data_IF_767081301705
#
_entry.id   IF_767081301705
#
_cell.length_a   1.000
_cell.length_b   1.000
_cell.length_c   1.000
_cell.angle_alpha   90.00
_cell.angle_beta   90.00
_cell.angle_gamma   90.00
#
_symmetry.space_group_name_H-M   'P 1'
#
loop_
_entity.id
_entity.type
_entity.pdbx_description
1 polymer ?
#
# COMPACT_ATOMS: atom_id res chain seq x y z
N UNK A 1 -21.67 -3.41 43.92
CA UNK A 1 -20.57 -3.85 43.21
C UNK A 1 -21.02 -3.92 40.99
N UNK A 2 -22.00 -3.62 40.99
CA UNK A 2 -22.70 -4.35 39.72
C UNK A 2 -22.66 -3.00 38.47
N UNK A 3 -22.73 -1.92 39.38
CA UNK A 3 -22.60 -0.65 38.31
C UNK A 3 -20.96 -0.51 37.97
N UNK A 4 -20.03 -1.16 38.72
CA UNK A 4 -18.72 -0.91 38.14
C UNK A 4 -17.90 -1.97 36.85
N UNK A 5 -19.34 -3.09 36.93
CA UNK A 5 -18.95 -4.34 35.80
C UNK A 5 -19.75 -3.67 34.87
N UNK A 6 -20.29 -3.17 34.88
CA UNK A 6 -21.08 -2.36 33.56
C UNK A 6 -19.99 -1.66 32.87
N UNK A 7 -19.31 -0.87 33.70
CA UNK A 7 -18.47 0.11 33.12
C UNK A 7 -17.64 0.11 32.16
N UNK A 8 -16.47 -0.90 32.94
CA UNK A 8 -15.65 -1.87 32.35
C UNK A 8 -15.98 -2.48 30.99
N UNK A 9 -17.27 -3.45 31.04
CA UNK A 9 -17.35 -3.80 29.83
C UNK A 9 -17.54 -3.26 28.54
N UNK A 10 -18.12 -1.66 29.02
CA UNK A 10 -18.05 -1.28 28.22
C UNK A 10 -17.04 0.03 27.73
N UNK A 11 -16.12 -0.43 28.33
CA UNK A 11 -14.86 0.76 28.00
C UNK A 11 -13.94 -0.34 27.38
N UNK A 12 -14.32 -1.82 27.42
CA UNK A 12 -13.76 -2.99 26.57
C UNK A 12 -14.20 -2.83 25.06
N UNK A 13 -15.10 -2.89 25.20
CA UNK A 13 -15.97 -2.84 23.95
C UNK A 13 -15.56 -1.09 22.82
N UNK A 14 -15.73 -0.46 23.27
CA UNK A 14 -14.95 0.82 22.85
C UNK A 14 -13.72 0.79 22.08
N UNK A 15 -12.92 0.33 22.97
CA UNK A 15 -11.49 -0.27 22.88
C UNK A 15 -11.29 -1.05 21.15
N UNK A 16 -12.23 -1.76 21.18
CA UNK A 16 -12.40 -2.86 19.92
C UNK A 16 -12.88 -2.36 18.78
N UNK A 17 -13.32 -1.17 18.69
CA UNK A 17 -13.75 0.10 17.20
C UNK A 17 -12.46 0.48 16.82
N UNK A 18 -11.93 0.67 17.81
CA UNK A 18 -10.01 1.51 16.89
C UNK A 18 -9.13 0.66 16.15
N UNK A 19 -9.79 -0.53 15.55
CA UNK A 19 -8.97 -1.07 14.56
C UNK A 19 -9.00 0.14 13.38
N UNK A 20 -7.81 0.32 13.83
CA UNK A 20 -7.24 1.21 12.20
C UNK A 20 -6.66 0.15 12.13
N UNK A 21 -6.98 -0.75 11.25
CA UNK A 21 -6.93 -1.76 10.93
C UNK A 21 -5.35 -1.53 9.80
N UNK A 22 -4.36 -1.90 10.69
CA UNK A 22 -3.00 -1.20 10.54
C UNK A 22 -2.14 -2.48 9.36
N UNK A 23 -2.48 -2.33 7.78
CA UNK A 23 -2.29 -3.31 7.17
C UNK A 23 -0.58 -3.58 6.48
N UNK A 24 -0.47 -4.64 6.72
CA UNK A 24 1.18 -4.57 6.58
C UNK A 24 1.21 -4.87 4.85
N UNK A 25 2.42 -4.29 4.45
CA UNK A 25 2.15 -4.88 3.17
C UNK A 25 3.76 -4.78 2.58
N UNK A 26 4.56 -5.36 1.35
CA UNK A 26 5.60 -5.81 1.09
C UNK A 26 6.17 -4.45 0.52
N UNK A 27 7.65 -4.12 0.80
CA UNK A 27 8.08 -2.70 0.37
C UNK A 27 9.39 -3.33 0.04
N UNK A 28 9.31 -2.83 -1.40
CA UNK A 28 10.77 -2.60 -1.87
C UNK A 28 10.68 -1.57 -3.06
N UNK A 29 11.87 -1.93 -3.72
CA UNK A 29 11.88 -0.50 -4.91
C UNK A 29 13.27 -1.04 -5.72
N UNK A 30 13.02 -1.55 -6.99
CA UNK A 30 13.91 -2.00 -8.03
C UNK A 30 13.84 -1.57 -9.87
N UNK A 31 14.53 -2.22 -10.49
CA UNK A 31 14.00 -2.75 -12.11
C UNK A 31 13.13 -3.44 -12.47
N UNK A 32 12.44 -3.20 -13.77
CA UNK A 32 11.58 -4.25 -13.72
C UNK A 32 12.29 -5.77 -13.52
N UNK A 33 13.87 -6.28 -14.12
CA UNK A 33 13.92 -7.46 -13.72
C UNK A 33 14.30 -7.69 -12.57
N UNK A 34 14.28 -6.50 -11.31
CA UNK A 34 14.26 -7.41 -9.99
C UNK A 34 13.89 -7.89 -9.26
N UNK A 35 14.44 -8.53 -8.06
CA UNK A 35 13.22 -9.63 -7.14
C UNK A 35 12.35 -8.79 -7.22
N UNK A 36 11.86 -7.72 -6.75
CA UNK A 36 10.85 -6.86 -6.30
C UNK A 36 9.86 -6.98 -7.85
N UNK A 37 10.00 -6.81 -8.71
CA UNK A 37 9.25 -6.85 -10.07
C UNK A 37 8.56 -8.55 -9.85
N UNK A 38 9.35 -9.34 -9.75
CA UNK A 38 8.84 -10.37 -9.93
C UNK A 38 8.17 -11.60 -8.35
N UNK A 39 8.11 -10.72 -7.27
CA UNK A 39 7.17 -10.75 -6.03
C UNK A 39 8.22 -11.81 -5.63
N UNK A 40 9.15 -11.95 -5.26
CA UNK A 40 9.89 -13.06 -4.85
C UNK A 40 9.80 -12.49 -2.64
N UNK A 41 8.64 -13.20 -2.14
CA UNK A 41 8.60 -12.82 -0.49
C UNK A 41 9.94 -12.47 0.06
N UNK A 42 10.97 -13.18 -0.54
CA UNK A 42 12.45 -13.06 0.91
C UNK A 42 13.41 -12.17 0.55
N UNK A 43 13.06 -11.76 -0.56
CA UNK A 43 13.86 -10.06 -0.82
C UNK A 43 13.37 -9.17 -0.29
N UNK A 44 12.03 -8.98 0.10
CA UNK A 44 11.09 -7.73 0.56
C UNK A 44 10.83 -7.78 1.85
N UNK A 45 11.12 -6.65 2.08
CA UNK A 45 10.66 -6.29 3.48
C UNK A 45 9.21 -5.97 3.85
N UNK A 46 8.68 -6.49 4.80
CA UNK A 46 7.39 -6.44 4.90
C UNK A 46 6.92 -5.32 6.31
N UNK A 47 6.02 -4.39 5.99
CA UNK A 47 5.85 -3.05 6.73
C UNK A 47 4.29 -3.25 7.25
N UNK A 48 4.08 -1.86 8.07
CA UNK A 48 2.90 -2.22 8.96
C UNK A 48 2.82 -0.46 8.59
N UNK A 49 1.75 -0.66 7.53
CA UNK A 49 1.20 1.19 6.93
C UNK A 49 0.62 1.66 8.13
N UNK A 50 0.94 2.94 7.82
CA UNK A 50 0.66 4.08 8.79
C UNK A 50 -0.95 4.90 8.95
N UNK A 51 -1.93 4.30 9.75
CA UNK A 51 -3.08 5.23 9.37
C UNK A 51 -4.27 4.43 8.10
N UNK A 52 -5.31 5.07 8.15
CA UNK A 52 -5.73 4.52 6.66
C UNK A 52 -4.96 4.59 5.37
N UNK A 53 -4.63 3.14 5.00
CA UNK A 53 -3.39 3.03 3.95
C UNK A 53 -3.92 1.69 3.40
N UNK A 54 -3.39 1.02 2.12
CA UNK A 54 -3.80 0.09 1.26
C UNK A 54 -2.29 -0.18 0.95
N UNK A 55 -1.83 -1.71 0.08
CA UNK A 55 -1.06 -1.76 -0.49
C UNK A 55 -1.06 -1.06 -1.60
N UNK A 56 0.17 -0.84 -2.59
CA UNK A 56 0.83 -0.28 -4.18
C UNK A 56 1.64 -1.98 -4.56
N UNK A 57 1.77 -1.44 -5.55
CA UNK A 57 2.44 -2.25 -6.75
C UNK A 57 2.47 -1.66 -8.03
N UNK A 58 3.89 -0.48 -8.17
CA UNK A 58 3.57 0.46 -9.45
C UNK A 58 4.93 -0.18 -10.20
N UNK A 59 4.84 0.21 -12.00
CA UNK A 59 5.81 0.20 -12.79
C UNK A 59 5.54 1.44 -13.81
N UNK A 60 6.45 2.37 -13.57
CA UNK A 60 6.33 3.61 -14.26
C UNK A 60 7.90 3.73 -14.53
N UNK A 61 8.23 5.17 -15.33
CA UNK A 61 9.11 5.17 -15.90
C UNK A 61 9.48 7.06 -15.76
N UNK A 62 10.36 7.57 -15.32
CA UNK A 62 10.62 8.74 -15.16
C UNK A 62 11.42 9.30 -15.63
N UNK A 63 11.62 10.32 -16.62
CA UNK A 63 12.80 10.89 -17.77
C UNK A 63 13.11 8.67 -18.57
N UNK A 64 14.31 8.55 -18.52
CA UNK A 64 14.71 7.16 -18.91
C UNK A 64 14.86 6.05 -18.42
N UNK A 65 14.59 6.35 -16.84
CA UNK A 65 14.75 5.48 -16.19
C UNK A 65 13.33 4.58 -15.72
N UNK A 66 13.28 3.40 -15.67
CA UNK A 66 12.16 2.26 -15.34
C UNK A 66 12.22 1.78 -14.57
N UNK A 67 11.60 2.19 -13.02
CA UNK A 67 11.45 1.51 -11.99
C UNK A 67 9.93 0.89 -11.41
N UNK A 68 10.39 0.15 -10.54
CA UNK A 68 8.83 -0.88 -10.05
C UNK A 68 9.21 -0.94 -8.42
N UNK A 69 8.00 -0.45 -7.55
CA UNK A 69 8.10 -0.48 -6.41
C UNK A 69 6.78 -1.23 -5.66
N UNK A 70 6.72 -1.56 -4.35
CA UNK A 70 5.99 -1.78 -3.32
C UNK A 70 6.02 -1.41 -2.35
N UNK A 71 4.37 -0.72 -1.60
CA UNK A 71 4.64 -0.07 -0.42
C UNK A 71 3.24 -0.33 0.18
N UNK A 72 3.16 0.65 1.30
CA UNK A 72 2.15 1.39 1.64
C UNK A 72 1.93 2.54 0.62
N UNK A 73 0.41 2.87 0.41
CA UNK A 73 0.14 4.02 0.25
C UNK A 73 -1.77 4.58 0.57
N UNK A 74 -2.12 5.90 0.26
CA UNK A 74 -3.05 6.36 1.44
C UNK A 74 -4.23 5.82 0.73
N UNK A 75 -5.50 5.29 1.42
CA UNK A 75 -6.63 4.51 0.56
C UNK A 75 -7.46 5.64 0.36
N UNK A 76 -8.03 5.46 -0.70
CA UNK A 76 -9.03 6.97 -1.35
C UNK A 76 -8.45 7.50 -2.38
N UNK A 77 -9.01 8.90 -2.95
CA UNK A 77 -8.60 9.42 -4.09
C UNK A 77 -7.09 9.57 -4.35
N UNK A 78 -6.89 10.03 -3.19
CA UNK A 78 -5.52 10.58 -3.08
C UNK A 78 -4.12 9.61 -2.81
N UNK A 79 -5.14 7.96 -3.20
CA UNK A 79 -3.94 6.81 -3.64
C UNK A 79 -2.63 7.66 -4.37
N UNK A 80 -1.82 6.42 -4.08
CA UNK A 80 -0.39 6.37 -5.45
C UNK A 80 -0.51 6.30 -6.81
N UNK A 81 -1.74 5.49 -7.14
CA UNK A 81 -1.94 5.30 -8.39
C UNK A 81 -3.01 6.43 -8.95
N UNK A 82 -3.94 6.71 -8.18
CA UNK A 82 -4.75 7.65 -9.19
C UNK A 82 -3.32 9.17 -9.43
N UNK A 83 -2.75 9.27 -8.23
CA UNK A 83 -1.62 11.09 -8.33
C UNK A 83 -0.91 10.06 -9.10
N UNK A 84 -0.33 9.01 -9.78
CA UNK A 84 0.81 8.80 -10.50
C UNK A 84 0.12 8.94 -12.18
N UNK A 85 -1.17 8.24 -12.24
CA UNK A 85 -1.96 8.42 -13.90
C UNK A 85 -2.10 9.98 -13.61
N UNK A 86 -3.16 10.66 -12.80
CA UNK A 86 -3.16 12.24 -13.04
C UNK A 86 -1.35 13.12 -13.74
N UNK A 87 -0.78 12.73 -13.22
CA UNK A 87 0.91 13.21 -13.21
C UNK A 87 1.01 12.89 -14.37
N UNK A 88 0.71 11.58 -15.19
CA UNK A 88 1.38 11.14 -16.17
C UNK A 88 0.60 11.72 -17.37
N UNK A 89 -0.54 12.00 -16.90
CA UNK A 89 -1.09 12.82 -17.95
C UNK A 89 -0.93 13.79 -18.47
N UNK A 90 -0.90 14.72 -17.34
CA UNK A 90 -0.38 16.04 -17.52
C UNK A 90 1.48 15.89 -17.96
N UNK A 91 1.90 14.87 -17.97
CA UNK A 91 3.29 15.26 -18.06
C UNK A 91 4.18 14.22 -19.06
N UNK A 92 3.26 13.89 -19.92
CA UNK A 92 3.58 12.41 -20.67
C UNK A 92 4.92 11.96 -21.13
N UNK A 93 5.68 13.06 -21.55
CA UNK A 93 6.89 12.81 -22.17
C UNK A 93 8.21 12.68 -21.20
N UNK A 94 7.44 13.18 -19.84
CA UNK A 94 8.49 12.96 -18.62
C UNK A 94 8.21 12.01 -17.99
N UNK A 95 6.69 11.12 -17.75
CA UNK A 95 6.70 10.34 -16.62
C UNK A 95 5.63 9.19 -17.85
N UNK A 96 6.13 8.18 -17.13
CA UNK A 96 4.73 6.75 -18.28
C UNK A 96 4.57 6.31 -16.58
N UNK A 97 3.26 5.98 -16.61
CA UNK A 97 2.80 4.71 -15.71
C UNK A 97 2.19 3.12 -16.62
N UNK A 98 3.18 2.21 -16.67
CA UNK A 98 3.11 1.07 -17.42
C UNK A 98 1.90 0.34 -16.91
N UNK A 99 2.22 0.32 -15.32
CA UNK A 99 0.91 -0.53 -14.69
C UNK A 99 0.87 -0.05 -12.86
N UNK A 100 -0.20 0.07 -12.50
CA UNK A 100 -0.65 0.37 -11.23
C UNK A 100 -1.64 -0.20 -10.96
N UNK A 101 -1.57 -0.94 -9.26
CA UNK A 101 -2.49 -1.50 -8.87
C UNK A 101 -2.21 -1.20 -7.06
N UNK A 102 -3.44 -0.71 -6.49
CA UNK A 102 -3.65 -0.84 -4.85
C UNK A 102 -4.52 -2.08 -4.61
N UNK A 103 -4.49 -2.77 -3.29
CA UNK A 103 -5.66 -3.81 -2.47
C UNK A 103 -5.07 -3.51 -0.93
N UNK A 104 -6.30 -4.04 -0.25
CA UNK A 104 -6.40 -3.48 0.90
C UNK A 104 -6.19 -4.89 1.98
N UNK A 105 -5.84 -5.88 1.18
CA UNK A 105 -5.58 -7.64 2.51
C UNK A 105 -4.46 -6.84 2.71
N UNK A 106 -4.14 -7.67 3.63
CA UNK A 106 -2.37 -7.64 4.40
C UNK A 106 -1.18 -8.72 3.05
N UNK A 107 -0.31 -7.67 2.65
CA UNK A 107 0.33 -8.22 2.13
C UNK A 107 0.23 -8.88 1.05
N UNK A 108 -1.23 -8.74 0.27
CA UNK A 108 -2.05 -8.49 -1.16
C UNK A 108 -1.01 -7.87 -2.04
N UNK A 109 -0.25 -7.17 -2.29
CA UNK A 109 0.36 -6.81 -3.40
C UNK A 109 1.45 -8.11 -3.88
N UNK A 110 1.38 -9.21 -3.39
CA UNK A 110 2.80 -9.91 -3.63
C UNK A 110 1.73 -11.09 -4.85
N UNK A 111 0.67 -10.64 -4.80
CA UNK A 111 -0.34 -11.59 -5.64
C UNK A 111 -0.60 -10.57 -6.87
N UNK A 112 -0.45 -9.11 -7.02
CA UNK A 112 0.12 -8.27 -8.25
C UNK A 112 1.05 -8.49 -9.15
N UNK A 113 1.02 -9.51 -10.30
CA UNK A 113 1.57 -9.40 -11.16
C UNK A 113 1.52 -9.02 -12.26
N UNK A 114 2.09 -8.58 -13.48
CA UNK A 114 1.93 -7.95 -14.35
C UNK A 114 2.34 -8.64 -15.57
#
# INVERSE_FOLDING_TARGET
MEQLKIVLVSIVLLASILKTDAVQCYECEGTPQSDCAKAIPESMNVTTCKGISVCHYVDTRTGSERSVSRGCTKYGPVDLCTILYQSSANFPIASRVFYCKTCSDDKCNIQITK
#
